data_IF_505223557739
#
_entry.id   IF_505223557739
#
_cell.length_a   1.000
_cell.length_b   1.000
_cell.length_c   1.000
_cell.angle_alpha   90.00
_cell.angle_beta   90.00
_cell.angle_gamma   90.00
#
_symmetry.space_group_name_H-M   'P 1'
#
loop_
_entity.id
_entity.type
_entity.pdbx_description
1 polymer ?
#
# COMPACT_ATOMS: atom_id res chain seq x y z
N UNK A 1 59.80 12.54 -51.46
CA UNK A 1 58.81 13.78 -52.12
C UNK A 1 58.07 13.72 -50.47
N UNK A 2 58.23 14.09 -49.45
CA UNK A 2 58.66 15.65 -49.47
C UNK A 2 57.39 16.78 -49.18
N UNK A 3 56.38 17.52 -48.73
CA UNK A 3 56.63 17.86 -47.12
C UNK A 3 55.61 18.33 -46.26
N UNK A 4 55.77 17.88 -45.18
CA UNK A 4 56.23 18.63 -43.42
C UNK A 4 56.35 19.87 -43.19
N UNK A 5 55.14 20.46 -42.47
CA UNK A 5 55.14 21.59 -41.50
C UNK A 5 54.29 20.84 -39.92
N UNK A 6 54.86 20.85 -39.21
CA UNK A 6 55.42 21.20 -38.01
C UNK A 6 54.68 23.12 -37.61
N UNK A 7 54.60 22.95 -36.58
CA UNK A 7 55.60 22.82 -35.07
C UNK A 7 54.24 22.94 -33.80
N UNK A 8 55.15 22.71 -33.11
CA UNK A 8 55.08 22.31 -31.49
C UNK A 8 55.72 23.25 -30.25
N UNK A 9 55.42 24.16 -29.41
CA UNK A 9 56.11 24.56 -28.11
C UNK A 9 55.03 24.75 -27.19
N UNK A 10 54.99 24.08 -25.55
CA UNK A 10 56.06 23.52 -24.67
C UNK A 10 56.97 24.45 -24.27
N UNK A 11 56.75 25.32 -22.90
CA UNK A 11 57.60 25.51 -21.19
C UNK A 11 56.08 25.58 -20.74
N UNK A 12 55.87 25.00 -19.45
CA UNK A 12 56.85 24.49 -18.13
C UNK A 12 56.70 26.44 -17.50
N UNK A 13 56.57 25.98 -15.93
CA UNK A 13 57.19 25.39 -14.56
C UNK A 13 56.61 25.42 -13.50
N UNK A 14 56.98 24.28 -12.93
CA UNK A 14 56.94 24.10 -11.46
C UNK A 14 55.93 24.66 -10.09
N UNK A 15 55.58 24.98 -9.24
CA UNK A 15 55.78 23.05 -8.19
C UNK A 15 55.92 23.60 -6.75
N UNK A 16 55.27 23.00 -6.30
CA UNK A 16 55.73 22.59 -4.38
C UNK A 16 54.35 21.96 -3.61
N UNK A 17 54.42 21.04 -3.06
CA UNK A 17 53.93 20.79 -1.89
C UNK A 17 53.14 20.82 -0.48
N UNK A 18 52.35 20.24 -0.25
CA UNK A 18 51.56 20.30 0.70
C UNK A 18 50.97 18.76 1.68
N UNK A 19 50.85 18.32 2.39
CA UNK A 19 50.53 16.89 2.95
C UNK A 19 49.11 16.51 3.86
N UNK A 20 48.37 15.73 3.54
CA UNK A 20 47.78 14.59 4.01
C UNK A 20 46.16 16.01 4.53
N UNK A 21 45.43 15.29 5.22
CA UNK A 21 44.92 13.54 5.43
C UNK A 21 42.92 13.87 5.40
N UNK A 22 42.98 13.13 3.99
CA UNK A 22 41.08 12.63 4.36
C UNK A 22 39.85 13.09 5.01
N UNK A 23 38.94 13.30 4.35
CA UNK A 23 37.57 12.79 5.20
C UNK A 23 36.20 12.12 4.30
N UNK A 24 35.80 11.28 5.08
CA UNK A 24 34.83 10.22 4.11
C UNK A 24 33.51 11.56 4.43
N UNK A 25 32.61 12.05 3.25
CA UNK A 25 31.91 13.23 3.77
C UNK A 25 29.98 12.23 3.42
N UNK A 26 29.90 11.20 4.63
CA UNK A 26 28.83 10.65 4.79
C UNK A 26 27.59 12.12 5.33
N UNK A 27 26.60 12.31 4.31
CA UNK A 27 25.98 13.13 4.50
C UNK A 27 24.77 12.95 5.68
N UNK A 28 24.93 13.27 7.01
CA UNK A 28 23.80 13.11 8.58
C UNK A 28 22.58 13.42 8.06
N UNK A 29 21.47 12.30 8.14
CA UNK A 29 19.96 13.33 8.24
C UNK A 29 20.14 14.20 9.31
N UNK A 30 19.15 15.30 8.55
CA UNK A 30 18.82 16.33 9.37
C UNK A 30 17.55 16.31 10.12
N UNK A 31 17.85 15.80 11.75
CA UNK A 31 17.17 15.91 12.54
C UNK A 31 17.92 16.55 13.68
N UNK A 32 17.13 17.89 14.25
CA UNK A 32 18.18 18.47 15.55
C UNK A 32 18.17 18.12 16.92
N UNK A 33 19.28 18.71 17.38
CA UNK A 33 19.39 18.11 18.70
C UNK A 33 18.61 18.15 19.90
N UNK A 34 18.38 17.26 20.37
CA UNK A 34 17.49 17.36 21.95
C UNK A 34 18.48 17.89 22.73
N UNK A 35 18.20 18.82 23.59
CA UNK A 35 19.44 19.61 24.55
C UNK A 35 18.53 18.42 25.91
N UNK A 36 19.10 17.70 26.72
CA UNK A 36 18.88 17.91 28.48
C UNK A 36 18.65 19.10 29.03
N UNK A 37 17.26 19.33 29.79
CA UNK A 37 18.18 19.45 31.35
C UNK A 37 16.70 18.92 32.15
N UNK A 38 16.92 18.72 33.28
CA UNK A 38 16.25 17.87 34.41
C UNK A 38 15.64 18.53 35.57
N UNK A 39 14.25 18.80 35.10
CA UNK A 39 13.52 19.01 36.57
C UNK A 39 12.38 18.10 37.21
N UNK A 40 11.99 17.82 37.94
CA UNK A 40 11.22 16.72 38.60
C UNK A 40 9.81 17.77 38.46
N UNK A 41 8.97 18.05 38.06
CA UNK A 41 7.62 18.17 38.46
C UNK A 41 6.29 17.06 38.09
N UNK A 42 5.35 16.67 39.06
CA UNK A 42 4.62 15.50 38.43
C UNK A 42 3.17 16.16 37.71
N UNK A 43 3.52 16.00 36.03
CA UNK A 43 1.99 15.99 35.50
C UNK A 43 2.37 14.77 34.83
N UNK A 44 1.02 14.29 34.61
CA UNK A 44 1.27 13.19 33.58
C UNK A 44 0.60 13.33 32.38
N UNK A 45 2.09 13.55 31.69
CA UNK A 45 2.33 13.64 30.20
C UNK A 45 1.57 12.46 29.21
N UNK A 46 0.23 12.73 28.36
CA UNK A 46 0.06 11.51 28.00
C UNK A 46 0.77 10.97 27.10
N UNK A 47 0.49 9.55 27.16
CA UNK A 47 1.75 8.57 26.82
C UNK A 47 1.65 8.90 24.87
N UNK A 48 3.09 9.30 25.04
CA UNK A 48 3.54 9.41 23.66
C UNK A 48 3.60 8.09 23.03
N UNK A 49 3.74 6.69 23.46
CA UNK A 49 4.28 5.74 22.86
C UNK A 49 2.94 4.53 22.47
N UNK A 50 1.98 5.09 22.67
CA UNK A 50 0.14 4.49 22.16
C UNK A 50 0.69 4.54 20.61
N UNK A 51 0.94 3.63 20.01
CA UNK A 51 0.88 3.24 18.61
C UNK A 51 -0.58 2.39 18.48
N UNK A 52 -1.65 2.64 17.63
CA UNK A 52 -2.95 2.06 17.29
C UNK A 52 -2.77 1.36 16.16
N UNK A 53 -3.27 0.42 15.72
CA UNK A 53 -4.19 -0.23 14.66
C UNK A 53 -5.40 -0.13 14.11
N UNK A 54 -5.60 0.88 12.87
CA UNK A 54 -7.17 1.00 12.56
C UNK A 54 -7.40 0.09 11.69
N UNK A 55 -8.25 -0.78 12.19
CA UNK A 55 -8.77 -1.66 10.89
C UNK A 55 -10.11 -0.82 10.39
N UNK A 56 -10.00 -0.94 9.66
CA UNK A 56 -11.55 -0.72 7.93
C UNK A 56 -12.42 -1.95 8.16
N UNK A 57 -13.59 -1.93 8.88
CA UNK A 57 -14.51 -3.18 8.28
C UNK A 57 -16.27 -2.99 8.46
N UNK A 58 -16.48 -3.69 7.52
CA UNK A 58 -17.95 -3.63 7.03
C UNK A 58 -18.55 -4.71 8.00
N UNK A 59 -19.95 -4.72 8.21
CA UNK A 59 -20.93 -5.41 8.91
C UNK A 59 -21.05 -6.64 8.11
N UNK A 60 -20.89 -7.82 8.22
CA UNK A 60 -21.57 -8.74 7.60
C UNK A 60 -23.20 -9.30 7.17
N UNK A 61 -23.81 -8.65 8.51
CA UNK A 61 -25.28 -8.63 8.34
C UNK A 61 -25.83 -7.00 8.86
N UNK A 62 -25.84 -6.12 7.81
CA UNK A 62 -26.08 -4.60 7.93
C UNK A 62 -27.65 -4.62 8.83
N UNK A 63 -28.33 -5.62 8.74
CA UNK A 63 -29.35 -5.48 9.09
C UNK A 63 -29.67 -5.64 11.08
N UNK A 64 -28.45 -6.27 11.83
CA UNK A 64 -28.10 -6.40 12.97
C UNK A 64 -28.01 -4.63 13.55
N UNK A 65 -28.05 -3.37 12.41
CA UNK A 65 -27.79 -2.13 13.11
C UNK A 65 -26.28 -1.74 13.03
N UNK A 66 -25.17 -3.12 12.15
CA UNK A 66 -23.85 -2.76 11.92
C UNK A 66 -23.62 -1.39 11.28
N UNK A 67 -22.39 -0.83 11.14
CA UNK A 67 -22.15 0.16 10.50
C UNK A 67 -20.85 0.20 9.88
N UNK A 68 -20.31 0.62 8.28
CA UNK A 68 -18.86 0.35 8.15
C UNK A 68 -18.35 1.59 9.31
N UNK A 69 -17.42 0.85 9.84
CA UNK A 69 -16.30 1.27 10.75
C UNK A 69 -15.26 1.03 10.85
N UNK A 70 -14.15 2.14 11.46
CA UNK A 70 -12.63 2.08 11.81
C UNK A 70 -12.96 1.30 13.16
N UNK A 71 -11.80 0.23 13.53
CA UNK A 71 -11.83 -0.56 15.03
C UNK A 71 -10.85 -0.11 15.05
N UNK A 72 -10.37 0.73 16.45
CA UNK A 72 -9.00 1.07 16.58
C UNK A 72 -8.56 0.09 17.55
N UNK A 73 -7.78 -0.46 17.44
CA UNK A 73 -6.77 -1.62 18.45
C UNK A 73 -5.54 -1.12 18.45
N UNK A 74 -5.36 -1.22 20.14
CA UNK A 74 -4.23 -0.47 21.24
C UNK A 74 -2.63 -1.27 20.78
N UNK A 75 -1.67 -0.93 20.71
CA UNK A 75 -0.69 -2.01 20.91
C UNK A 75 0.32 -0.73 21.92
N UNK A 76 -0.42 -0.43 23.07
CA UNK A 76 0.49 -0.29 24.29
C UNK A 76 0.35 -1.09 25.43
N UNK A 77 1.32 -1.35 26.21
CA UNK A 77 1.61 -2.57 26.51
C UNK A 77 0.12 -3.22 27.50
N UNK A 78 -0.46 -2.12 28.16
CA UNK A 78 -1.83 -2.69 29.26
C UNK A 78 -2.87 -2.63 28.58
N UNK A 79 -2.99 -2.32 27.19
CA UNK A 79 -3.93 -2.49 26.27
C UNK A 79 -3.74 -3.06 24.98
N UNK A 80 -2.72 -4.07 24.97
CA UNK A 80 -2.39 -4.87 24.00
C UNK A 80 -3.18 -5.49 22.88
N UNK A 81 -3.52 -5.19 21.92
CA UNK A 81 -4.89 -6.26 21.18
C UNK A 81 -6.14 -5.94 21.55
N UNK A 82 -6.28 -5.06 22.46
CA UNK A 82 -7.90 -5.00 23.30
C UNK A 82 -8.50 -3.39 21.70
N UNK A 83 -9.55 -3.57 21.33
CA UNK A 83 -10.32 -2.87 20.30
C UNK A 83 -10.34 -1.70 21.92
N UNK A 84 -10.06 0.02 21.62
CA UNK A 84 -10.26 0.72 22.44
C UNK A 84 -11.01 1.85 22.37
N UNK A 85 -11.57 1.80 20.56
CA UNK A 85 -12.54 2.43 20.09
C UNK A 85 -13.12 2.11 18.51
N UNK A 86 -14.68 2.06 18.90
CA UNK A 86 -15.44 1.76 17.17
C UNK A 86 -16.15 3.48 16.75
N UNK A 87 -15.52 3.54 15.84
CA UNK A 87 -16.01 5.06 15.05
C UNK A 87 -16.36 4.22 13.87
N UNK A 88 -18.16 4.49 14.04
CA UNK A 88 -18.97 4.12 12.90
C UNK A 88 -19.40 5.39 11.76
N UNK A 89 -19.01 5.08 10.45
CA UNK A 89 -19.52 5.93 9.60
C UNK A 89 -21.24 5.69 9.53
N UNK A 90 -21.68 6.79 8.82
CA UNK A 90 -23.15 6.45 8.91
C UNK A 90 -24.12 5.67 7.95
N UNK A 91 -22.81 4.61 7.10
CA UNK A 91 -22.59 3.72 6.39
C UNK A 91 -22.74 2.17 6.49
N UNK A 92 -22.97 1.12 5.55
CA UNK A 92 -23.10 0.24 6.05
C UNK A 92 -23.28 -0.90 4.52
N UNK A 93 -22.63 -0.41 3.66
CA UNK A 93 -23.12 -1.07 2.21
C UNK A 93 -21.45 -0.82 1.34
N UNK A 94 -20.34 0.08 1.58
CA UNK A 94 -19.27 0.90 1.48
C UNK A 94 -18.81 -0.28 0.49
N UNK A 95 -18.54 -1.96 1.34
CA UNK A 95 -17.40 -2.56 0.92
C UNK A 95 -15.51 -1.78 1.91
N UNK A 96 -15.87 -1.54 2.99
CA UNK A 96 -14.34 -1.25 3.53
C UNK A 96 -13.30 -1.72 3.34
N UNK A 97 -12.49 -1.11 2.30
CA UNK A 97 -11.60 -1.80 1.46
C UNK A 97 -10.53 -1.31 1.88
N UNK A 98 -9.27 -0.68 1.14
CA UNK A 98 -7.60 -0.01 1.44
C UNK A 98 -7.86 1.04 2.57
N UNK A 99 -7.08 1.41 3.42
CA UNK A 99 -6.72 2.52 3.79
C UNK A 99 -5.26 2.91 3.89
N UNK A 100 -4.63 4.12 4.04
CA UNK A 100 -3.93 4.61 4.57
C UNK A 100 -3.86 5.78 5.27
N UNK A 101 -2.33 6.28 6.34
CA UNK A 101 -2.34 7.36 7.27
C UNK A 101 -1.37 8.47 6.19
N UNK A 102 -1.74 9.73 6.11
CA UNK A 102 -0.94 10.65 5.48
C UNK A 102 0.31 10.43 6.24
N UNK A 103 1.44 11.24 5.05
CA UNK A 103 2.52 11.50 5.87
C UNK A 103 2.81 12.60 7.08
N UNK A 104 2.07 13.66 7.15
CA UNK A 104 1.53 14.10 8.35
C UNK A 104 1.07 13.69 9.44
N UNK A 105 0.68 12.33 9.66
CA UNK A 105 -0.50 12.01 10.29
C UNK A 105 -1.42 12.48 10.95
N UNK A 106 -1.65 13.67 10.00
CA UNK A 106 -3.05 14.55 10.12
C UNK A 106 -4.31 13.52 9.64
N UNK A 107 -4.34 12.98 8.78
CA UNK A 107 -5.66 12.37 8.51
C UNK A 107 -4.83 11.10 7.76
N UNK A 108 -6.28 10.03 8.05
CA UNK A 108 -6.11 8.56 7.40
C UNK A 108 -7.67 8.80 6.11
N UNK A 109 -7.18 8.33 4.81
CA UNK A 109 -8.11 7.87 4.01
C UNK A 109 -8.55 6.51 4.24
N UNK A 110 -9.41 5.77 3.62
CA UNK A 110 -10.16 4.79 3.42
C UNK A 110 -10.98 4.77 2.63
N UNK A 111 -11.01 3.72 1.62
CA UNK A 111 -11.96 3.53 0.50
C UNK A 111 -13.44 2.34 0.87
N UNK A 112 -14.06 2.83 -0.14
CA UNK A 112 -15.37 1.87 -0.05
C UNK A 112 -15.47 1.44 -1.33
N UNK A 113 -14.95 -0.21 -2.06
CA UNK A 113 -14.94 -0.21 -3.16
C UNK A 113 -16.19 -0.69 -3.96
N UNK A 114 -17.02 -0.63 -3.04
CA UNK A 114 -18.79 -0.83 -3.50
C UNK A 114 -19.64 0.42 -3.39
N UNK A 115 -19.16 1.62 -2.81
CA UNK A 115 -20.05 2.70 -2.58
C UNK A 115 -20.83 3.06 -3.94
N UNK A 116 -19.90 2.96 -5.03
CA UNK A 116 -19.84 3.03 -6.61
C UNK A 116 -21.23 2.33 -6.93
N UNK A 117 -22.06 1.51 -6.23
CA UNK A 117 -23.29 0.85 -6.53
C UNK A 117 -24.40 1.10 -5.68
N UNK A 118 -24.18 2.37 -4.56
CA UNK A 118 -24.78 2.47 -3.45
C UNK A 118 -24.97 3.95 -3.59
N UNK A 119 -24.58 4.70 -4.36
CA UNK A 119 -24.73 6.26 -4.73
C UNK A 119 -24.07 6.57 -3.09
N UNK A 120 -23.19 6.95 -2.55
CA UNK A 120 -22.04 6.98 -0.97
C UNK A 120 -20.70 6.97 -1.45
N UNK A 121 -20.41 8.28 -1.27
CA UNK A 121 -19.02 8.32 -1.08
C UNK A 121 -18.01 7.38 -1.26
N UNK A 122 -17.46 7.07 -2.13
CA UNK A 122 -16.20 5.81 -2.20
C UNK A 122 -14.97 6.26 -1.73
N UNK A 123 -15.01 7.35 -0.97
CA UNK A 123 -13.22 8.13 -0.56
C UNK A 123 -13.69 8.76 1.12
N UNK A 124 -13.42 8.13 1.67
CA UNK A 124 -13.63 8.74 3.34
C UNK A 124 -11.93 9.30 3.57
N UNK A 125 -12.29 10.00 4.73
CA UNK A 125 -11.20 10.49 5.35
C UNK A 125 -11.82 10.78 7.03
N UNK A 126 -10.68 10.06 7.92
CA UNK A 126 -10.27 10.53 8.88
C UNK A 126 -9.27 11.36 9.55
N UNK A 127 -10.24 12.27 10.67
CA UNK A 127 -9.06 13.34 11.09
C UNK A 127 -8.12 12.46 12.50
N UNK A 128 -7.10 12.60 12.60
CA UNK A 128 -6.38 11.84 13.93
C UNK A 128 -5.63 12.57 14.85
N UNK A 129 -6.54 13.96 15.20
CA UNK A 129 -5.64 14.64 15.95
C UNK A 129 -6.02 14.06 17.61
N UNK A 130 -7.02 12.97 17.66
CA UNK A 130 -6.83 12.34 18.53
C UNK A 130 -6.71 10.79 18.14
N UNK A 131 -5.82 10.26 17.46
CA UNK A 131 -5.25 8.71 17.36
C UNK A 131 -6.00 7.72 17.95
N UNK A 132 -6.73 7.69 19.05
CA UNK A 132 -7.28 6.65 20.05
C UNK A 132 -9.06 6.76 19.56
N UNK A 133 -8.87 8.07 19.51
CA UNK A 133 -10.62 8.28 18.65
C UNK A 133 -10.80 8.89 17.20
N UNK A 134 -10.30 8.60 16.44
CA UNK A 134 -10.09 9.29 14.98
C UNK A 134 -12.11 9.82 14.53
N UNK A 135 -12.09 10.96 14.39
CA UNK A 135 -13.04 11.60 13.76
C UNK A 135 -13.57 11.75 12.25
N UNK A 136 -14.79 11.01 11.54
CA UNK A 136 -14.74 11.13 10.16
C UNK A 136 -14.88 12.46 9.97
N UNK A 137 -13.94 12.89 8.75
CA UNK A 137 -14.31 14.22 8.08
C UNK A 137 -15.48 14.01 7.18
N UNK A 138 -16.53 15.02 7.07
CA UNK A 138 -17.66 15.35 6.85
C UNK A 138 -17.66 15.18 5.37
N UNK A 139 -17.84 13.31 4.94
CA UNK A 139 -18.33 12.94 3.36
C UNK A 139 -18.72 14.50 2.51
N UNK A 140 -20.19 15.46 2.78
CA UNK A 140 -20.47 15.87 2.18
C UNK A 140 -19.59 17.21 1.91
N UNK A 141 -18.21 17.27 2.58
CA UNK A 141 -17.36 18.41 2.41
C UNK A 141 -16.14 18.12 1.61
N UNK A 142 -16.35 17.05 1.00
CA UNK A 142 -14.90 16.38 0.39
C UNK A 142 -15.49 16.13 -0.84
N UNK A 143 -14.67 16.43 -1.89
CA UNK A 143 -14.98 16.27 -3.32
C UNK A 143 -14.50 14.89 -4.01
N UNK A 144 -15.51 14.20 -4.43
CA UNK A 144 -15.37 12.78 -4.66
C UNK A 144 -14.87 12.63 -6.67
N UNK A 145 -14.06 12.09 -6.90
CA UNK A 145 -13.71 11.78 -7.93
C UNK A 145 -15.33 11.42 -9.44
N UNK A 146 -15.27 12.24 -9.78
CA UNK A 146 -16.20 12.37 -11.31
C UNK A 146 -16.30 11.39 -12.49
N UNK A 147 -14.87 11.21 -12.70
CA UNK A 147 -14.62 10.49 -14.30
C UNK A 147 -14.09 8.66 -13.59
N UNK A 148 -14.20 8.69 -12.30
CA UNK A 148 -13.94 7.12 -12.14
C UNK A 148 -14.27 6.90 -10.70
N UNK A 149 -13.88 6.04 -10.02
CA UNK A 149 -14.85 4.93 -9.36
C UNK A 149 -14.26 3.72 -8.49
N UNK A 150 -14.62 2.96 -7.92
CA UNK A 150 -13.98 1.86 -7.00
C UNK A 150 -12.54 2.11 -6.75
N UNK A 151 -12.93 2.74 -5.68
CA UNK A 151 -11.16 3.22 -4.42
C UNK A 151 -11.00 2.19 -4.58
N UNK A 152 -9.46 2.15 -4.47
CA UNK A 152 -8.49 0.68 -3.75
C UNK A 152 -7.86 1.71 -2.88
N UNK A 153 -6.42 0.75 -3.49
CA UNK A 153 -4.70 1.54 -2.79
C UNK A 153 -4.94 3.12 -2.69
N UNK A 154 -3.81 3.28 -1.23
CA UNK A 154 -3.71 4.59 -1.33
C UNK A 154 -2.20 4.55 -1.35
N UNK A 155 -1.38 5.97 -1.49
CA UNK A 155 -0.45 6.23 -1.16
C UNK A 155 -0.44 7.71 -0.73
N UNK A 156 0.27 7.96 0.57
CA UNK A 156 0.47 9.27 1.05
C UNK A 156 1.69 10.25 0.23
N UNK A 157 1.17 11.20 0.08
CA UNK A 157 2.30 12.19 -0.79
C UNK A 157 2.98 12.61 0.30
N UNK A 158 3.84 13.48 -0.02
CA UNK A 158 4.60 13.91 0.55
C UNK A 158 4.77 15.11 1.42
N UNK A 159 3.63 16.28 0.50
CA UNK A 159 2.81 17.44 1.35
C UNK A 159 1.81 16.70 1.82
N UNK A 160 1.62 15.85 2.86
CA UNK A 160 0.32 15.42 3.23
C UNK A 160 -1.05 14.65 2.87
N UNK A 161 -0.71 14.60 1.53
CA UNK A 161 -2.18 14.53 0.90
C UNK A 161 -1.96 13.18 0.65
N UNK A 162 -2.66 12.60 -0.56
CA UNK A 162 -3.23 10.83 -0.88
C UNK A 162 -2.96 10.81 -2.62
N UNK A 163 -2.28 9.96 -2.72
CA UNK A 163 -2.93 9.31 -4.40
C UNK A 163 -3.58 8.00 -3.90
N UNK A 164 -4.68 7.59 -5.00
CA UNK A 164 -5.54 6.64 -4.38
C UNK A 164 -5.51 6.35 -6.31
N UNK A 165 -5.86 4.84 -6.50
CA UNK A 165 -6.16 4.38 -7.24
C UNK A 165 -8.12 4.02 -7.65
N UNK A 166 -7.87 4.08 -8.48
CA UNK A 166 -10.36 4.36 -8.97
C UNK A 166 -9.97 3.51 -9.96
N UNK A 167 -10.36 2.06 -9.63
CA UNK A 167 -9.92 0.72 -10.53
C UNK A 167 -10.90 0.75 -11.76
N UNK A 168 -12.41 1.69 -12.05
CA UNK A 168 -12.99 1.83 -13.22
C UNK A 168 -13.61 3.01 -12.94
N UNK A 169 -14.24 3.11 -14.05
CA UNK A 169 -15.67 4.31 -14.34
C UNK A 169 -16.42 3.94 -13.25
N UNK A 170 -17.71 4.99 -13.18
CA UNK A 170 -18.62 5.00 -11.68
C UNK A 170 -19.43 3.88 -12.60
N UNK A 171 -19.53 3.41 -14.10
CA UNK A 171 -20.32 2.27 -14.75
C UNK A 171 -19.37 1.09 -14.17
N UNK A 172 -18.05 1.06 -13.59
CA UNK A 172 -17.50 -0.07 -13.62
C UNK A 172 -16.28 -0.64 -14.98
N UNK A 173 -16.47 -0.04 -15.68
CA UNK A 173 -15.86 -0.06 -17.05
C UNK A 173 -14.64 0.91 -16.88
N UNK A 174 -14.13 0.61 -18.03
CA UNK A 174 -12.65 1.21 -18.05
C UNK A 174 -12.76 2.91 -19.07
N UNK A 175 -12.28 3.76 -18.98
CA UNK A 175 -10.98 3.59 -17.93
C UNK A 175 -11.40 3.91 -16.47
N UNK A 176 -10.44 3.16 -15.78
CA UNK A 176 -10.57 3.36 -14.03
C UNK A 176 -9.17 4.96 -14.24
N UNK A 177 -8.86 5.28 -13.03
CA UNK A 177 -7.86 6.36 -12.79
C UNK A 177 -7.08 6.74 -11.37
N UNK A 178 -6.03 7.29 -11.23
CA UNK A 178 -5.70 7.83 -10.15
C UNK A 178 -5.86 8.91 -10.05
N UNK A 179 -7.07 9.46 -8.60
CA UNK A 179 -7.20 10.55 -8.02
C UNK A 179 -6.07 10.90 -7.04
N UNK A 180 -6.27 12.28 -7.50
CA UNK A 180 -5.05 13.24 -6.40
C UNK A 180 -5.82 13.81 -4.92
N UNK A 181 -5.50 13.68 -4.27
CA UNK A 181 -6.09 14.71 -3.50
C UNK A 181 -4.94 15.38 -2.12
N UNK A 182 -5.15 17.00 -2.09
CA UNK A 182 -4.17 17.79 -1.20
C UNK A 182 -4.27 17.13 0.03
N UNK A 183 -3.04 18.07 0.93
CA UNK A 183 -3.01 17.42 2.35
C UNK A 183 -4.49 18.38 3.23
N UNK A 184 -5.26 19.13 2.22
CA UNK A 184 -6.59 19.96 2.89
C UNK A 184 -7.63 18.70 2.14
N UNK A 185 -7.56 17.97 1.64
CA UNK A 185 -8.37 17.38 1.42
C UNK A 185 -9.23 17.71 0.23
N UNK A 186 -9.06 18.59 -0.33
CA UNK A 186 -9.08 18.78 -1.80
C UNK A 186 -8.82 17.83 -2.97
N UNK A 187 -9.96 17.19 -4.07
CA UNK A 187 -9.27 16.89 -5.20
C UNK A 187 -8.63 17.40 -6.06
N UNK A 188 -7.26 17.37 -6.23
CA UNK A 188 -6.45 18.17 -6.99
C UNK A 188 -6.98 17.55 -8.79
N UNK A 189 -6.92 16.47 -8.95
CA UNK A 189 -7.61 16.03 -10.37
C UNK A 189 -7.53 14.18 -10.18
N UNK A 190 -8.10 13.86 -11.37
CA UNK A 190 -7.91 12.31 -11.31
C UNK A 190 -7.10 12.05 -12.94
N UNK A 191 -6.30 11.12 -12.79
CA UNK A 191 -5.02 10.86 -13.68
C UNK A 191 -5.26 9.66 -14.69
N UNK A 192 -4.96 9.79 -15.84
CA UNK A 192 -4.84 11.01 -16.59
C UNK A 192 -5.96 11.82 -17.15
N UNK A 193 -5.43 12.99 -17.54
CA UNK A 193 -6.64 13.48 -17.70
C UNK A 193 -7.55 13.53 -18.07
N UNK A 194 -8.95 13.15 -17.52
CA UNK A 194 -10.61 12.87 -18.59
C UNK A 194 -10.81 14.17 -19.46
N UNK A 195 -9.96 14.99 -19.39
CA UNK A 195 -10.20 15.96 -20.18
C UNK A 195 -9.32 15.68 -21.85
N UNK A 196 -8.30 15.51 -21.51
CA UNK A 196 -7.38 15.02 -22.50
C UNK A 196 -7.19 13.36 -23.19
N UNK A 197 -7.66 12.79 -22.28
CA UNK A 197 -7.68 11.49 -22.45
C UNK A 197 -8.80 10.50 -21.80
N UNK A 198 -10.07 10.87 -22.54
CA UNK A 198 -11.20 10.35 -21.92
C UNK A 198 -11.35 9.16 -21.89
N UNK A 199 -10.90 8.09 -22.69
CA UNK A 199 -10.33 6.84 -23.29
C UNK A 199 -9.03 6.63 -22.91
N UNK A 200 -8.87 5.21 -22.14
CA UNK A 200 -7.16 4.77 -21.78
C UNK A 200 -7.93 3.11 -22.10
N UNK A 201 -7.34 2.66 -22.66
CA UNK A 201 -7.64 1.04 -23.16
C UNK A 201 -6.74 0.39 -21.71
N UNK A 202 -7.94 -0.16 -21.54
CA UNK A 202 -7.60 -1.43 -20.24
C UNK A 202 -7.21 -0.71 -18.59
N UNK A 203 -7.16 0.33 -19.11
CA UNK A 203 -6.97 1.15 -17.47
C UNK A 203 -8.02 0.96 -16.40
N UNK A 204 -7.43 0.24 -15.28
CA UNK A 204 -8.01 -0.33 -14.14
C UNK A 204 -7.14 -0.90 -13.32
N UNK A 205 -6.82 0.85 -12.68
CA UNK A 205 -5.64 0.20 -11.54
C UNK A 205 -5.88 0.02 -10.66
N UNK A 206 -5.01 -1.09 -9.85
CA UNK A 206 -5.47 -1.14 -8.11
C UNK A 206 -4.38 -1.06 -7.63
N UNK A 207 -2.89 -1.73 -7.36
CA UNK A 207 -1.43 -1.17 -6.92
C UNK A 207 -1.20 -0.31 -7.43
N UNK A 208 -0.57 0.49 -6.83
CA UNK A 208 0.39 1.71 -6.46
C UNK A 208 1.58 1.89 -6.09
N UNK A 209 2.77 2.10 -6.85
CA UNK A 209 4.28 2.15 -6.24
C UNK A 209 4.65 3.94 -6.61
N UNK A 210 5.38 4.46 -6.08
CA UNK A 210 5.71 5.95 -5.89
C UNK A 210 6.94 5.71 -5.71
N UNK A 211 8.33 6.21 -6.87
CA UNK A 211 9.46 6.80 -6.21
C UNK A 211 9.24 8.74 -6.74
N UNK A 212 9.05 9.59 -5.24
CA UNK A 212 9.34 10.81 -5.39
C UNK A 212 10.58 11.49 -6.23
N UNK A 213 11.52 10.61 -5.87
CA UNK A 213 12.81 11.40 -5.74
C UNK A 213 13.46 11.16 -7.42
N UNK A 214 12.56 10.04 -7.95
CA UNK A 214 12.94 9.75 -9.27
C UNK A 214 12.00 10.40 -10.54
N UNK A 215 10.69 10.75 -9.74
CA UNK A 215 9.35 11.27 -10.17
C UNK A 215 9.06 10.07 -11.13
N UNK A 216 8.69 9.12 -10.63
CA UNK A 216 7.80 8.19 -11.80
C UNK A 216 7.35 7.05 -10.79
N UNK A 217 6.20 6.75 -11.12
CA UNK A 217 5.32 6.18 -10.33
C UNK A 217 4.80 4.50 -11.38
N UNK A 218 4.58 3.54 -10.66
CA UNK A 218 4.00 2.20 -11.11
C UNK A 218 2.47 2.15 -11.05
N UNK A 219 1.88 1.61 -11.65
CA UNK A 219 0.13 1.18 -11.40
C UNK A 219 0.40 -0.25 -12.28
N UNK A 220 -0.76 -1.23 -11.45
CA UNK A 220 -0.64 -2.24 -11.76
C UNK A 220 -2.57 -2.67 -12.02
N UNK A 221 -3.01 -2.83 -13.43
CA UNK A 221 -4.36 -3.32 -13.83
C UNK A 221 -4.62 -4.60 -13.46
N UNK A 222 -5.89 -4.49 -12.60
CA UNK A 222 -5.67 -5.76 -11.62
C UNK A 222 -7.33 -6.59 -12.97
N UNK A 223 -8.49 -6.00 -13.03
CA UNK A 223 -9.26 -6.35 -13.45
C UNK A 223 -10.60 -5.20 -13.75
N UNK A 224 -11.37 -5.79 -15.03
CA UNK A 224 -12.44 -4.74 -14.68
C UNK A 224 -13.82 -4.24 -14.05
N UNK A 225 -14.19 -3.83 -13.27
CA UNK A 225 -14.79 -4.09 -11.70
C UNK A 225 -15.99 -4.96 -11.93
N UNK A 226 -17.01 -3.66 -13.36
CA UNK A 226 -18.45 -4.45 -14.12
C UNK A 226 -18.25 -6.15 -14.19
N UNK A 227 -17.49 -6.49 -14.55
CA UNK A 227 -17.13 -7.97 -15.40
C UNK A 227 -17.08 -8.50 -13.58
N UNK A 228 -16.90 -8.39 -12.86
CA UNK A 228 -17.23 -9.66 -11.66
C UNK A 228 -18.82 -9.71 -11.21
N UNK A 229 -19.53 -8.92 -11.89
CA UNK A 229 -20.90 -9.08 -11.50
C UNK A 229 -21.33 -10.40 -11.96
N UNK A 230 -22.42 -10.50 -11.61
CA UNK A 230 -23.22 -12.43 -11.60
C UNK A 230 -23.60 -12.55 -13.03
N UNK A 231 -23.27 -13.92 -13.61
CA UNK A 231 -23.25 -13.96 -15.28
C UNK A 231 -23.06 -13.44 -15.85
N UNK A 232 -21.08 -12.72 -15.99
CA UNK A 232 -20.37 -12.04 -16.91
C UNK A 232 -19.33 -13.03 -16.56
N UNK A 233 -18.43 -12.63 -17.82
CA UNK A 233 -16.91 -13.52 -17.74
C UNK A 233 -15.67 -12.48 -17.38
N UNK A 234 -15.02 -13.06 -16.24
CA UNK A 234 -14.07 -11.40 -15.53
C UNK A 234 -13.37 -11.45 -16.03
N UNK A 235 -13.06 -10.08 -16.53
CA UNK A 235 -12.29 -9.90 -17.43
C UNK A 235 -10.94 -9.20 -16.55
N UNK A 236 -10.20 -9.87 -16.42
CA UNK A 236 -8.79 -9.60 -16.08
C UNK A 236 -7.97 -9.17 -16.86
N UNK A 237 -7.02 -8.40 -15.95
CA UNK A 237 -5.70 -7.64 -17.39
C UNK A 237 -4.58 -8.16 -16.46
N UNK A 238 -3.43 -7.72 -17.62
CA UNK A 238 -2.19 -8.11 -17.42
C UNK A 238 -1.23 -6.97 -17.35
N UNK A 239 -1.69 -5.85 -17.76
CA UNK A 239 -0.61 -4.29 -17.36
C UNK A 239 -0.33 -3.74 -16.60
N UNK A 240 0.97 -2.84 -16.85
CA UNK A 240 1.13 -2.57 -15.85
C UNK A 240 2.05 -1.14 -16.41
N UNK A 241 1.58 -0.04 -15.56
CA UNK A 241 1.91 0.58 -16.32
C UNK A 241 3.03 1.79 -15.55
N UNK A 242 3.91 2.40 -16.67
CA UNK A 242 5.06 3.10 -15.83
C UNK A 242 4.34 5.06 -16.12
N UNK A 243 4.10 5.33 -15.33
CA UNK A 243 4.42 6.98 -15.21
C UNK A 243 5.34 8.02 -15.30
N UNK A 244 5.17 8.90 -15.83
CA UNK A 244 5.70 10.59 -15.21
C UNK A 244 4.84 11.33 -14.06
N UNK A 245 5.35 11.46 -12.97
CA UNK A 245 4.50 12.47 -11.62
C UNK A 245 4.49 13.46 -12.11
N UNK A 246 5.60 14.07 -12.95
CA UNK A 246 5.52 15.80 -13.09
C UNK A 246 4.57 16.26 -13.67
N UNK A 247 3.98 15.30 -14.84
CA UNK A 247 2.93 15.87 -15.26
C UNK A 247 1.20 14.27 -15.37
N UNK A 248 1.56 13.45 -14.59
CA UNK A 248 0.79 13.10 -14.69
C UNK A 248 -0.10 11.85 -15.69
N UNK A 249 1.03 11.28 -16.90
CA UNK A 249 0.85 11.07 -17.53
C UNK A 249 1.37 9.75 -17.65
N UNK A 250 0.64 8.76 -18.61
CA UNK A 250 1.49 7.52 -18.90
C UNK A 250 2.44 7.05 -19.77
N UNK A 251 4.04 7.21 -19.19
CA UNK A 251 4.84 7.09 -20.76
C UNK A 251 5.06 5.94 -20.89
N UNK A 252 4.54 4.54 -20.35
CA UNK A 252 4.77 3.94 -21.29
C UNK A 252 3.35 2.11 -20.35
N UNK A 253 3.17 1.68 -21.31
CA UNK A 253 2.12 1.03 -21.27
C UNK A 253 2.62 -0.50 -21.15
N UNK A 254 2.95 -1.38 -20.62
CA UNK A 254 3.98 -3.19 -20.83
C UNK A 254 2.52 -3.92 -20.11
N UNK A 255 2.23 -4.67 -21.50
CA UNK A 255 1.92 -6.08 -21.24
C UNK A 255 2.77 -7.18 -20.85
N UNK A 256 2.75 -7.63 -19.49
CA UNK A 256 2.93 -8.59 -18.78
C UNK A 256 2.73 -10.04 -19.06
N UNK A 257 1.65 -10.27 -19.91
CA UNK A 257 1.23 -11.57 -20.29
C UNK A 257 2.08 -12.40 -20.51
N UNK A 258 2.60 -12.40 -21.19
CA UNK A 258 4.06 -13.10 -21.78
C UNK A 258 5.14 -13.45 -20.79
N UNK A 259 5.12 -12.88 -19.42
CA UNK A 259 6.17 -12.83 -18.27
C UNK A 259 5.02 -13.77 -17.59
N UNK A 260 5.59 -15.10 -17.63
CA UNK A 260 4.55 -16.50 -17.26
C UNK A 260 3.61 -16.21 -16.55
N UNK A 261 2.71 -15.98 -17.67
CA UNK A 261 1.14 -15.73 -17.51
C UNK A 261 0.68 -14.75 -16.45
N UNK A 262 1.10 -13.08 -16.20
CA UNK A 262 0.49 -12.33 -15.24
C UNK A 262 -1.05 -12.21 -15.60
N UNK A 263 -1.29 -12.28 -14.92
CA UNK A 263 -3.22 -12.66 -15.04
C UNK A 263 -4.06 -11.68 -13.91
N UNK A 264 -4.22 -10.60 -13.74
CA UNK A 264 -5.07 -9.97 -12.45
C UNK A 264 -3.68 -9.66 -11.01
N UNK A 265 -2.50 -8.99 -12.32
CA UNK A 265 -1.50 -8.25 -10.90
C UNK A 265 -2.44 -7.65 -9.53
N UNK A 266 -2.56 -7.67 -8.52
CA UNK A 266 -2.80 -6.64 -7.35
C UNK A 266 -2.05 -5.72 -7.17
N UNK A 267 -1.23 -6.06 -6.39
CA UNK A 267 -0.49 -4.68 -6.03
C UNK A 267 0.74 -4.60 -6.31
N UNK A 268 1.17 -3.07 -6.71
CA UNK A 268 2.88 -2.82 -6.52
C UNK A 268 3.14 -1.81 -6.17
N UNK A 269 4.22 -1.65 -5.35
CA UNK A 269 5.33 -0.67 -4.45
C UNK A 269 6.52 -0.64 -4.99
N UNK A 270 6.96 0.58 -4.26
CA UNK A 270 7.99 0.80 -4.55
C UNK A 270 9.19 0.59 -3.96
N UNK A 271 10.80 0.27 -4.50
CA UNK A 271 11.71 0.15 -3.73
C UNK A 271 12.00 1.13 -3.19
N UNK A 272 11.89 1.60 -1.93
CA UNK A 272 12.23 2.85 -1.71
C UNK A 272 12.35 4.07 -2.43
N UNK A 273 13.32 5.19 -2.48
CA UNK A 273 13.30 5.84 -3.47
C UNK A 273 14.61 5.28 -4.46
N UNK A 274 14.62 3.97 -5.00
CA UNK A 274 15.87 3.57 -6.19
C UNK A 274 15.00 4.07 -7.32
N UNK A 275 13.78 4.26 -7.93
CA UNK A 275 13.20 4.65 -8.97
C UNK A 275 12.72 3.10 -9.59
N UNK A 276 13.20 1.76 -8.69
CA UNK A 276 12.12 0.60 -9.05
C UNK A 276 11.02 -0.06 -8.62
N UNK A 277 10.56 -0.85 -8.63
CA UNK A 277 9.37 -1.62 -7.96
C UNK A 277 9.32 -2.93 -7.58
N UNK A 278 8.40 -3.39 -7.15
CA UNK A 278 7.73 -4.44 -6.92
C UNK A 278 6.02 -4.58 -7.12
N UNK A 279 5.84 -5.86 -8.34
CA UNK A 279 4.42 -6.17 -8.27
C UNK A 279 3.84 -7.48 -8.02
N UNK A 280 3.10 -8.17 -7.56
CA UNK A 280 2.29 -9.67 -7.63
C UNK A 280 1.50 -9.29 -9.27
N UNK A 281 1.78 -10.36 -9.67
CA UNK A 281 1.14 -10.74 -11.06
C UNK A 281 -0.05 -11.77 -11.20
N UNK A 282 -0.44 -11.57 -10.03
CA UNK A 282 -1.76 -12.77 -9.68
C UNK A 282 -1.57 -14.19 -10.27
N UNK A 283 -0.37 -14.69 -10.36
CA UNK A 283 0.09 -15.89 -10.26
C UNK A 283 1.32 -16.39 -9.57
N UNK A 284 0.58 -15.98 -8.32
CA UNK A 284 1.87 -16.20 -7.20
C UNK A 284 3.14 -15.94 -7.34
N UNK A 285 3.67 -14.98 -8.38
CA UNK A 285 5.03 -14.95 -8.33
C UNK A 285 4.96 -12.82 -8.24
N UNK A 286 6.15 -12.86 -8.23
CA UNK A 286 6.89 -11.23 -7.62
C UNK A 286 7.59 -10.92 -8.68
N UNK A 287 7.01 -9.81 -9.20
CA UNK A 287 8.06 -9.40 -10.23
C UNK A 287 8.50 -7.48 -9.83
N UNK A 288 9.79 -7.58 -10.15
CA UNK A 288 10.85 -6.64 -10.36
C UNK A 288 10.92 -5.85 -11.58
N UNK A 289 10.95 -4.91 -11.52
CA UNK A 289 10.34 -3.34 -12.81
C UNK A 289 11.85 -2.07 -12.34
N UNK A 290 12.80 -2.48 -12.95
CA UNK A 290 13.55 -0.76 -12.74
C UNK A 290 13.23 -0.04 -13.81
N UNK A 291 12.24 1.08 -12.76
CA UNK A 291 11.50 2.22 -13.93
C UNK A 291 12.33 3.14 -14.12
N UNK A 292 13.86 3.00 -14.64
CA UNK A 292 15.12 3.78 -14.55
C UNK A 292 15.62 3.32 -15.68
N UNK A 293 15.71 1.92 -16.12
CA UNK A 293 16.10 1.02 -17.15
C UNK A 293 15.37 2.15 -18.27
N UNK A 294 16.35 0.97 -19.52
CA UNK A 294 16.16 1.57 -21.10
C UNK A 294 14.59 0.87 -21.32
N UNK A 295 14.02 1.65 -22.08
CA UNK A 295 12.40 1.02 -22.91
C UNK A 295 13.06 -0.08 -24.28
N UNK A 296 12.79 -0.67 -24.60
CA UNK A 296 11.16 -1.11 -23.54
C UNK A 296 11.63 -1.52 -22.03
N UNK A 297 10.66 -1.85 -21.37
CA UNK A 297 11.20 -1.49 -20.01
C UNK A 297 10.41 -3.34 -20.08
N UNK A 298 10.73 -3.91 -19.69
CA UNK A 298 11.02 -5.64 -19.38
C UNK A 298 10.58 -6.01 -18.00
N UNK A 299 9.66 -6.20 -16.97
CA UNK A 299 9.67 -7.02 -15.76
C UNK A 299 10.31 -7.98 -15.65
N UNK A 300 11.00 -8.74 -14.36
CA UNK A 300 11.65 -9.70 -14.24
C UNK A 300 10.59 -10.48 -12.88
N UNK A 301 10.66 -11.73 -13.53
CA UNK A 301 10.68 -12.64 -11.98
C UNK A 301 11.06 -12.45 -10.85
N UNK A 302 11.01 -11.80 -9.56
CA UNK A 302 12.10 -11.43 -8.55
C UNK A 302 12.23 -12.90 -7.90
N UNK A 303 10.67 -13.18 -7.25
CA UNK A 303 10.59 -14.22 -6.01
C UNK A 303 8.77 -15.20 -6.54
N UNK A 304 9.21 -16.31 -6.03
CA UNK A 304 8.10 -17.50 -6.33
C UNK A 304 7.34 -17.20 -4.74
N UNK A 305 6.35 -16.31 -4.66
CA UNK A 305 5.61 -17.20 -3.31
C UNK A 305 5.12 -18.27 -3.21
N UNK A 306 4.68 -18.93 -4.11
CA UNK A 306 4.04 -20.23 -4.03
C UNK A 306 5.33 -21.50 -3.81
N UNK A 307 6.83 -21.38 -4.47
CA UNK A 307 7.49 -22.12 -3.61
C UNK A 307 7.78 -23.63 -4.49
N UNK A 308 7.31 -22.98 -5.84
CA UNK A 308 7.30 -23.57 -7.08
C UNK A 308 5.77 -24.66 -7.56
N UNK A 309 4.79 -24.38 -6.63
CA UNK A 309 3.60 -24.97 -6.89
C UNK A 309 2.83 -24.79 -8.18
N UNK A 310 2.79 -25.99 -8.58
CA UNK A 310 2.02 -26.31 -10.24
C UNK A 310 0.82 -25.70 -10.31
N UNK A 311 -0.49 -25.48 -9.14
CA UNK A 311 -1.12 -24.54 -9.38
C UNK A 311 -0.89 -23.23 -8.75
N UNK A 312 -1.10 -22.54 -9.79
CA UNK A 312 -0.51 -20.77 -9.91
C UNK A 312 -1.29 -19.46 -9.55
N UNK A 313 -3.11 -20.71 -9.20
CA UNK A 313 -3.86 -19.81 -8.39
C UNK A 313 -4.20 -18.91 -7.33
N UNK A 314 -3.78 -18.24 -7.79
CA UNK A 314 -3.10 -17.00 -6.34
C UNK A 314 -3.86 -15.52 -6.58
N UNK A 315 -4.50 -15.27 -5.09
CA UNK A 315 -5.20 -13.72 -5.07
C UNK A 315 -3.97 -12.29 -4.37
N UNK A 316 -2.82 -13.26 -5.13
CA UNK A 316 -1.78 -12.88 -4.18
C UNK A 316 -1.35 -10.96 -3.51
N UNK A 317 -0.84 -10.96 -2.63
CA UNK A 317 -2.07 -10.25 -1.94
C UNK A 317 -1.15 -8.93 -1.89
N UNK A 318 -1.45 -7.83 -1.08
CA UNK A 318 -1.22 -6.50 -0.62
C UNK A 318 0.39 -6.77 -0.27
N UNK A 319 1.24 -6.16 -0.60
CA UNK A 319 2.95 -5.92 -0.17
C UNK A 319 2.70 -4.54 1.22
N UNK A 320 4.24 -4.91 1.47
CA UNK A 320 4.45 -3.81 2.30
C UNK A 320 6.07 -3.42 2.27
N UNK A 321 6.54 -2.39 1.40
CA UNK A 321 8.15 -2.21 1.44
C UNK A 321 8.95 -1.84 2.70
N UNK A 322 9.52 -1.92 3.04
CA UNK A 322 10.54 -1.22 4.16
C UNK A 322 10.99 0.28 3.31
N UNK A 323 10.79 1.60 4.09
CA UNK A 323 11.43 2.48 3.92
C UNK A 323 12.82 2.96 2.86
N UNK A 324 13.71 1.55 3.63
CA UNK A 324 14.69 1.44 3.04
C UNK A 324 15.06 0.52 2.01
N UNK A 325 14.09 -0.32 1.32
CA UNK A 325 13.96 -0.66 0.29
C UNK A 325 14.28 -2.21 0.88
N UNK A 326 15.27 -2.40 1.53
CA UNK A 326 16.20 -3.51 2.07
C UNK A 326 15.08 -5.07 2.79
N UNK A 327 14.16 -4.78 3.01
CA UNK A 327 12.73 -5.36 3.59
C UNK A 327 11.42 -5.43 2.35
N UNK A 328 10.42 -6.61 2.39
CA UNK A 328 9.21 -6.44 1.78
C UNK A 328 8.88 -7.97 2.93
N UNK A 329 7.32 -7.40 3.09
CA UNK A 329 6.51 -8.24 3.70
C UNK A 329 5.40 -8.17 2.20
N UNK A 330 5.43 -9.57 2.22
CA UNK A 330 4.14 -10.09 1.30
C UNK A 330 2.94 -11.03 1.65
N UNK A 331 1.65 -10.73 1.95
CA UNK A 331 0.87 -11.24 1.68
C UNK A 331 0.23 -12.67 0.79
N UNK A 332 0.46 -13.92 1.28
CA UNK A 332 -0.22 -14.90 0.16
C UNK A 332 -1.66 -15.43 1.03
N UNK A 333 -2.49 -15.27 0.74
CA UNK A 333 -3.88 -15.47 0.81
C UNK A 333 -3.55 -16.63 0.68
N UNK A 334 -3.98 -17.64 -0.57
CA UNK A 334 -4.35 -18.73 -0.87
C UNK A 334 -2.96 -19.51 0.30
N UNK A 335 -2.17 -19.45 0.76
CA UNK A 335 -0.66 -19.97 1.31
C UNK A 335 -1.37 -19.98 3.08
N UNK A 336 -2.19 -18.93 3.39
CA UNK A 336 -2.20 -18.92 4.62
C UNK A 336 -1.13 -18.19 5.64
N UNK A 337 -0.09 -17.25 4.94
CA UNK A 337 0.73 -16.74 4.88
C UNK A 337 0.97 -15.35 4.87
N UNK A 338 2.24 -14.66 5.85
CA UNK A 338 2.62 -13.59 5.44
C UNK A 338 3.97 -14.17 5.35
N UNK A 339 5.13 -13.63 4.33
CA UNK A 339 6.58 -13.59 3.97
C UNK A 339 7.00 -12.45 4.34
N UNK A 340 8.42 -12.42 5.15
CA UNK A 340 9.33 -11.57 5.37
C UNK A 340 10.51 -11.87 4.40
N UNK A 341 10.69 -10.96 3.45
CA UNK A 341 12.00 -11.32 2.67
C UNK A 341 12.75 -10.00 2.45
N UNK A 342 14.07 -10.24 2.62
CA UNK A 342 15.39 -9.69 2.39
C UNK A 342 15.57 -9.20 0.80
N UNK A 343 15.09 -8.12 0.44
CA UNK A 343 15.39 -6.94 -1.02
C UNK A 343 16.52 -6.40 -0.95
N UNK A 344 17.35 -6.85 -0.31
CA UNK A 344 19.07 -6.38 -0.28
C UNK A 344 19.68 -6.45 -1.69
N UNK A 345 19.05 -7.29 -2.06
CA UNK A 345 19.52 -7.41 -3.68
C UNK A 345 18.23 -7.14 -4.49
N UNK A 346 17.03 -6.54 -5.05
CA UNK A 346 16.04 -6.64 -5.15
C UNK A 346 15.60 -7.40 -6.92
N UNK A 347 16.24 -8.03 -7.17
CA UNK A 347 15.97 -8.72 -8.42
C UNK A 347 16.28 -9.85 -7.97
N UNK A 348 16.77 -10.50 -6.56
CA UNK A 348 16.65 -11.76 -6.26
C UNK A 348 16.46 -11.70 -4.43
N UNK A 349 15.18 -11.61 -4.31
CA UNK A 349 15.05 -11.62 -2.95
C UNK A 349 15.36 -12.88 -2.09
N UNK A 350 15.53 -13.07 -0.66
CA UNK A 350 15.95 -14.12 0.11
C UNK A 350 14.50 -14.00 0.96
N UNK A 351 13.73 -15.40 1.22
CA UNK A 351 12.51 -15.60 2.33
C UNK A 351 13.92 -15.73 3.39
N UNK A 352 13.58 -14.59 4.88
CA UNK A 352 13.94 -14.73 6.16
C UNK A 352 13.09 -15.09 6.75
N UNK A 353 11.88 -14.99 7.22
CA UNK A 353 10.68 -15.57 8.42
C UNK A 353 9.33 -15.68 7.41
N UNK A 354 8.50 -16.71 7.65
CA UNK A 354 7.19 -16.94 7.00
C UNK A 354 6.25 -16.88 8.45
N UNK A 355 5.05 -15.68 9.10
CA UNK A 355 3.91 -15.95 9.79
C UNK A 355 2.99 -16.97 8.82
N UNK A 356 2.91 -18.14 9.52
CA UNK A 356 2.07 -18.77 9.05
C UNK A 356 0.48 -18.76 9.84
N UNK A 357 0.16 -18.55 9.42
CA UNK A 357 -1.50 -18.25 9.56
C UNK A 357 -2.43 -19.99 9.83
N UNK A 358 -3.21 -20.15 10.48
CA UNK A 358 -4.58 -21.18 10.32
C UNK A 358 -4.86 -21.41 8.94
N UNK A 359 -5.11 -22.65 8.36
CA UNK A 359 -5.59 -23.04 7.46
C UNK A 359 -7.05 -22.19 6.87
N UNK A 360 -7.30 -21.26 5.83
CA UNK A 360 -8.10 -20.73 5.23
C UNK A 360 -8.55 -19.68 5.85
N UNK A 361 -7.81 -19.24 6.79
CA UNK A 361 -7.56 -17.62 7.12
C UNK A 361 -7.31 -16.41 6.43
N UNK A 362 -6.40 -16.47 5.37
CA UNK A 362 -6.22 -15.95 4.20
C UNK A 362 -5.63 -14.65 4.36
N UNK A 363 -4.20 -14.45 4.43
CA UNK A 363 -3.95 -13.38 4.41
C UNK A 363 -3.89 -12.42 3.56
N UNK A 364 -4.17 -11.21 4.14
CA UNK A 364 -4.74 -10.51 2.55
C UNK A 364 -4.19 -9.22 2.91
N UNK A 365 -4.39 -7.99 3.48
CA UNK A 365 -3.72 -6.91 3.71
C UNK A 365 -3.28 -6.63 4.78
N UNK A 366 -1.32 -6.61 4.60
CA UNK A 366 -0.43 -6.09 5.60
C UNK A 366 0.28 -4.75 5.57
N UNK A 367 0.32 -4.35 7.07
CA UNK A 367 1.30 -3.14 7.22
C UNK A 367 2.06 -3.32 8.34
N UNK A 368 2.87 -2.48 8.07
CA UNK A 368 4.26 -2.51 9.45
C UNK A 368 3.71 -1.07 10.38
N UNK A 369 3.99 -0.56 11.52
CA UNK A 369 4.40 0.99 12.38
C UNK A 369 5.55 1.78 11.72
N UNK A 370 5.65 2.42 11.56
CA UNK A 370 6.02 3.68 10.83
C UNK A 370 7.48 3.30 11.63
N UNK A 371 7.51 2.94 12.34
CA UNK A 371 8.88 2.29 12.95
C UNK A 371 9.74 1.04 12.99
N UNK A 372 8.85 0.64 11.66
CA UNK A 372 9.23 -1.01 11.47
C UNK A 372 9.40 -2.17 12.15
N UNK A 373 8.73 -1.77 13.22
CA UNK A 373 8.54 -2.89 14.70
C UNK A 373 7.25 -3.68 14.98
N UNK A 374 6.06 -2.96 14.73
CA UNK A 374 5.06 -4.01 14.63
C UNK A 374 3.79 -3.48 13.46
N UNK A 375 3.27 -4.81 13.11
CA UNK A 375 2.64 -4.59 11.98
C UNK A 375 1.42 -5.94 12.31
N UNK A 376 0.44 -5.80 11.54
CA UNK A 376 -0.55 -6.13 11.38
C UNK A 376 -1.05 -6.97 10.43
N UNK A 377 -1.55 -8.02 10.07
CA UNK A 377 -2.41 -8.04 8.58
C UNK A 377 -4.26 -9.00 9.27
N UNK A 378 -4.88 -8.28 8.14
CA UNK A 378 -6.12 -8.50 7.99
C UNK A 378 -6.21 -9.64 6.85
N UNK A 379 -7.64 -10.44 7.23
CA UNK A 379 -7.86 -11.95 6.57
C UNK A 379 -8.99 -12.55 6.35
N UNK A 380 -9.43 -10.90 5.77
CA UNK A 380 -10.41 -10.88 5.05
C UNK A 380 -10.29 -10.16 3.21
N UNK A 381 -10.42 -11.17 1.74
CA UNK A 381 -10.18 -10.65 0.53
C UNK A 381 -11.57 -9.95 -0.06
N UNK A 382 -12.56 -10.67 -0.62
CA UNK A 382 -13.56 -9.85 -1.03
C UNK A 382 -14.78 -10.71 -0.32
N UNK A 383 -15.97 -10.24 -0.67
CA UNK A 383 -17.01 -10.91 -0.49
C UNK A 383 -18.36 -10.47 -1.49
N UNK A 384 -19.02 -11.06 -2.54
CA UNK A 384 -19.84 -9.48 -3.34
C UNK A 384 -21.29 -10.36 -3.23
N UNK A 385 -21.84 -11.38 -2.06
CA UNK A 385 -23.12 -11.95 -2.16
C UNK A 385 -23.49 -12.42 -3.47
N UNK A 386 -24.90 -12.51 -3.63
CA UNK A 386 -25.69 -12.81 -5.02
C UNK A 386 -25.51 -11.95 -6.19
N UNK A 387 -24.49 -10.83 -6.20
CA UNK A 387 -24.60 -9.77 -7.22
C UNK A 387 -23.22 -10.28 -7.89
N UNK A 388 -22.31 -10.69 -7.48
CA UNK A 388 -20.79 -10.90 -7.73
C UNK A 388 -20.52 -12.56 -7.95
N UNK A 389 -19.23 -12.73 -8.03
CA UNK A 389 -18.40 -13.53 -8.26
C UNK A 389 -17.55 -14.17 -7.58
N UNK A 390 -16.91 -12.93 -6.53
CA UNK A 390 -15.68 -13.06 -5.60
C UNK A 390 -16.67 -13.28 -4.27
N UNK A 391 -15.75 -14.53 -3.50
CA UNK A 391 -16.49 -15.36 -2.38
C UNK A 391 -15.24 -15.83 -1.40
N UNK A 392 -14.35 -14.87 -0.81
CA UNK A 392 -13.40 -15.21 -0.10
C UNK A 392 -13.43 -14.91 1.18
N UNK A 393 -14.21 -14.56 1.96
CA UNK A 393 -14.46 -14.10 2.77
C UNK A 393 -13.08 -14.59 4.32
N UNK A 394 -12.17 -15.57 4.06
CA UNK A 394 -11.21 -16.09 4.76
C UNK A 394 -11.88 -16.27 6.31
N UNK A 395 -10.85 -15.85 7.95
CA UNK A 395 -11.41 -16.28 8.92
C UNK A 395 -11.74 -15.12 9.67
N UNK A 396 -11.61 -14.01 9.38
CA UNK A 396 -12.61 -12.54 9.81
C UNK A 396 -11.96 -12.17 10.90
N UNK A 397 -10.11 -12.27 10.95
CA UNK A 397 -9.59 -11.89 11.59
C UNK A 397 -8.19 -10.80 11.77
N UNK A 398 -8.29 -10.29 12.70
CA UNK A 398 -6.81 -9.18 12.77
C UNK A 398 -5.83 -9.13 13.39
N UNK A 399 -4.60 -9.95 12.69
CA UNK A 399 -3.31 -10.50 13.68
C UNK A 399 -2.27 -9.36 13.89
N UNK A 400 -1.83 -9.43 14.90
CA UNK A 400 -1.17 -8.08 15.36
C UNK A 400 0.26 -9.45 15.63
N UNK A 401 1.33 -8.82 15.24
CA UNK A 401 2.75 -9.50 15.03
C UNK A 401 4.26 -8.50 15.45
N UNK A 402 4.63 -8.78 16.44
CA UNK A 402 6.17 -7.90 16.00
C UNK A 402 7.15 -8.53 15.26
N UNK A 403 8.47 -7.52 14.70
CA UNK A 403 9.48 -7.93 14.20
C UNK A 403 10.55 -7.87 15.68
N UNK A 404 11.97 -8.89 15.06
CA UNK A 404 12.78 -8.10 15.84
C UNK A 404 14.01 -7.19 15.02
N UNK A 405 14.60 -6.60 15.82
CA UNK A 405 15.59 -5.48 15.81
C UNK A 405 16.13 -5.02 14.30
N UNK A 406 16.59 -6.14 14.11
CA UNK A 406 17.15 -6.36 11.79
C UNK A 406 15.91 -6.43 11.31
N UNK A 407 14.36 -6.79 11.65
CA UNK A 407 13.42 -7.28 10.93
C UNK A 407 14.03 -8.58 9.94
N UNK A 408 14.25 -9.37 10.61
CA UNK A 408 14.52 -10.77 10.28
C UNK A 408 13.75 -12.12 10.64
N UNK A 409 12.88 -12.01 12.09
CA UNK A 409 11.34 -12.49 12.29
C UNK A 409 10.95 -11.74 12.85
N UNK A 410 9.92 -12.45 12.55
CA UNK A 410 8.34 -11.98 13.34
C UNK A 410 8.24 -12.70 14.70
N UNK A 411 7.63 -11.94 15.55
CA UNK A 411 7.55 -11.91 17.16
C UNK A 411 6.41 -12.00 17.55
N UNK A 412 5.70 -13.21 18.10
CA UNK A 412 4.03 -13.02 18.34
C UNK A 412 4.45 -12.78 19.79
N UNK A 413 4.31 -11.33 20.54
CA UNK A 413 4.52 -10.74 21.82
C UNK A 413 4.00 -11.41 23.54
N UNK A 414 2.50 -11.42 22.45
CA UNK A 414 1.38 -11.79 23.38
C UNK A 414 0.46 -12.86 22.56
N UNK A 415 0.33 -13.93 22.52
CA UNK A 415 -0.14 -14.68 21.40
C UNK A 415 -1.84 -14.14 21.25
N UNK A 416 -2.15 -14.62 22.66
CA UNK A 416 -3.77 -14.89 23.31
C UNK A 416 -3.84 -13.73 22.90
N UNK A 417 -3.55 -12.43 23.01
CA UNK A 417 -3.69 -11.24 22.57
C UNK A 417 -3.44 -10.22 21.01
N UNK A 418 -2.90 -11.33 20.64
CA UNK A 418 -2.52 -11.25 18.87
C UNK A 418 -3.19 -11.43 18.04
N UNK A 419 -4.63 -11.91 18.41
CA UNK A 419 -5.66 -12.39 16.98
C UNK A 419 -7.16 -11.20 17.90
N UNK A 420 -7.61 -10.69 16.83
CA UNK A 420 -8.99 -9.79 17.20
C UNK A 420 -10.02 -10.67 16.06
N UNK A 421 -10.77 -11.14 16.75
CA UNK A 421 -11.85 -11.76 16.15
C UNK A 421 -13.24 -11.13 15.88
N UNK A 422 -13.17 -10.63 14.62
CA UNK A 422 -14.18 -9.80 13.92
C UNK A 422 -15.29 -10.45 13.98
N UNK A 423 -15.88 -11.93 14.16
CA UNK A 423 -17.10 -12.67 14.35
C UNK A 423 -17.83 -12.64 15.55
N UNK A 424 -16.95 -11.92 16.85
CA UNK A 424 -17.68 -11.70 17.90
C UNK A 424 -17.19 -10.14 18.20
N UNK A 425 -16.45 -8.96 17.88
CA UNK A 425 -15.98 -8.00 18.20
C UNK A 425 -16.94 -6.90 18.87
N UNK A 426 -17.84 -7.05 17.86
CA UNK A 426 -19.05 -6.29 17.60
C UNK A 426 -20.55 -6.43 18.42
N UNK A 427 -20.52 -7.97 19.41
CA UNK A 427 -21.17 -8.51 19.81
C UNK A 427 -22.97 -8.40 18.81
N UNK A 428 -23.70 -7.71 19.77
CA UNK A 428 -24.86 -7.67 19.11
C UNK A 428 -25.13 -7.28 17.56
N UNK A 429 -23.84 -6.62 16.72
CA UNK A 429 -24.04 -6.00 15.18
C UNK A 429 -23.50 -7.45 14.46
N UNK A 430 -22.90 -8.24 15.14
CA UNK A 430 -22.51 -9.20 14.49
C UNK A 430 -21.57 -9.36 14.24
N UNK A 431 -21.31 -10.22 13.24
CA UNK A 431 -19.39 -10.39 12.73
C UNK A 431 -19.31 -9.22 11.50
N UNK A 432 -18.09 -8.78 11.30
CA UNK A 432 -17.75 -8.03 10.31
C UNK A 432 -16.29 -8.61 9.83
N UNK A 433 -16.29 -7.82 9.13
CA UNK A 433 -14.96 -8.31 7.42
C UNK A 433 -14.11 -7.41 7.52
N UNK A 434 -12.47 -7.43 8.47
CA UNK A 434 -11.83 -6.32 8.70
C UNK A 434 -11.01 -6.44 7.29
N UNK A 435 -10.73 -5.52 6.62
CA UNK A 435 -9.76 -5.30 5.35
C UNK A 435 -8.67 -4.22 5.24
N UNK A 436 -9.59 -3.20 5.47
CA UNK A 436 -8.16 -2.16 5.64
C UNK A 436 -7.19 -2.20 6.83
N UNK A 437 -6.20 -2.49 6.45
CA UNK A 437 -5.28 -1.71 7.74
C UNK A 437 -4.44 -0.53 7.48
N UNK A 438 -4.46 0.31 8.32
CA UNK A 438 -3.18 1.34 8.88
C UNK A 438 -2.53 1.32 10.05
N UNK A 439 -1.55 1.83 10.67
CA UNK A 439 -0.93 1.67 11.82
C UNK A 439 -0.27 3.18 12.33
N UNK A 440 -0.65 3.82 13.06
CA UNK A 440 -0.13 5.36 13.72
C UNK A 440 0.96 5.29 14.17
#
# INVERSE_FOLDING_TARGET
MEHRHSAAILACVLCCCALAPAVTGARRSLLGPDNNNKTKTSTTKPDTTATYVYAWAGPKNASLGGKDSIFVISLADHEYGKVVAVVPTPYSALEPHHCRISSTRKYMGCSGLFAAFTSIPGVLFFELSDPRNPKLVDPETVDQPKHSAFADEFVATDDGGFLLTMMGTPTGGSPGRVAHYSKDLKLIGEYPDPARFPEVEGLNPHGLGVSWVHKTMVTVDFFEPASSMAGRSLKLRSTVRLWNISDWTIRETIDASLIRNVSGPMDAVAIAETGAFYFGGGNGYIYYLDGRGPAPHVPAVAWDGLAGSPDRTSFGCIMHPFRNGTRLLAAMFVRDQVQLLDTSNPQKPKLLDTLQLPKGAGGHAVRVSRDEKVGAVATYYLEQGPMGQLHHEGDLTVRLFGLNDKATKFVIKKPAKSVIDFKTVAKKQGAFRPHGIAIY
#
